data_IF_726365351604
#
_entry.id   IF_726365351604
#
_cell.length_a   1.000
_cell.length_b   1.000
_cell.length_c   1.000
_cell.angle_alpha   90.00
_cell.angle_beta   90.00
_cell.angle_gamma   90.00
#
_symmetry.space_group_name_H-M   'P 1'
#
loop_
_entity.id
_entity.type
_entity.pdbx_description
1 polymer ?
#
# COMPACT_ATOMS: atom_id res chain seq x y z
N UNK A 1 -35.99 14.18 3.11
CA UNK A 1 -35.21 12.80 3.46
C UNK A 1 -35.36 12.43 4.85
N UNK A 2 -35.41 11.20 5.19
CA UNK A 2 -35.25 11.04 5.96
C UNK A 2 -34.31 11.00 6.98
N UNK A 3 -34.18 11.21 8.04
CA UNK A 3 -32.83 11.62 8.95
C UNK A 3 -31.97 10.15 8.92
N UNK A 4 -32.78 9.00 9.16
CA UNK A 4 -32.09 7.67 9.14
C UNK A 4 -31.53 7.68 7.67
N UNK A 5 -32.05 8.24 6.42
CA UNK A 5 -31.25 7.49 5.29
C UNK A 5 -30.05 8.66 5.23
N UNK A 6 -30.10 9.80 5.71
CA UNK A 6 -29.09 10.80 6.09
C UNK A 6 -27.72 10.37 6.75
N UNK A 7 -28.32 9.76 8.43
CA UNK A 7 -27.10 9.00 9.29
C UNK A 7 -26.42 8.07 8.37
N UNK A 8 -27.18 6.92 7.68
CA UNK A 8 -26.71 6.30 6.75
C UNK A 8 -26.14 6.10 5.83
N UNK A 9 -26.15 7.41 4.82
CA UNK A 9 -25.15 7.83 4.19
C UNK A 9 -24.03 8.72 4.89
N UNK A 10 -24.27 9.26 6.03
CA UNK A 10 -22.82 9.89 7.02
C UNK A 10 -21.93 8.90 7.14
N UNK A 11 -22.46 7.10 8.04
CA UNK A 11 -21.64 6.18 8.31
C UNK A 11 -21.28 5.55 7.04
N UNK A 12 -21.65 5.65 6.04
CA UNK A 12 -21.33 4.85 4.76
C UNK A 12 -19.80 5.46 4.22
N UNK A 13 -20.46 6.97 4.02
CA UNK A 13 -19.59 7.52 3.19
C UNK A 13 -18.16 8.10 4.30
N UNK A 14 -18.35 8.47 5.62
CA UNK A 14 -17.63 8.23 6.41
C UNK A 14 -16.58 6.78 6.25
N UNK A 15 -17.00 5.68 6.63
CA UNK A 15 -16.54 4.44 6.34
C UNK A 15 -15.46 4.24 5.18
N UNK A 16 -16.36 5.14 4.33
CA UNK A 16 -15.78 4.75 3.17
C UNK A 16 -14.58 5.22 3.07
N UNK A 17 -14.42 6.52 3.20
CA UNK A 17 -13.58 7.19 3.11
C UNK A 17 -12.38 7.21 4.17
N UNK A 18 -12.61 6.54 5.28
CA UNK A 18 -12.10 6.02 6.08
C UNK A 18 -10.71 4.68 5.49
N UNK A 19 -11.49 3.83 4.96
CA UNK A 19 -11.33 2.73 4.09
C UNK A 19 -10.13 3.31 3.32
N UNK A 20 -10.46 3.82 2.00
CA UNK A 20 -10.10 4.58 0.85
C UNK A 20 -8.57 5.06 1.61
N UNK A 21 -8.38 6.24 2.73
CA UNK A 21 -7.61 6.53 3.25
C UNK A 21 -6.86 5.53 3.81
N UNK A 22 -6.95 4.73 4.35
CA UNK A 22 -5.91 3.50 5.20
C UNK A 22 -5.29 2.59 3.82
N UNK A 23 -5.62 2.33 2.87
CA UNK A 23 -5.36 1.60 1.90
C UNK A 23 -4.70 2.44 1.21
N UNK A 24 -4.41 3.56 0.79
CA UNK A 24 -3.68 4.38 0.07
C UNK A 24 -2.91 4.77 1.28
N UNK A 25 -3.04 4.93 2.21
CA UNK A 25 -1.37 5.41 3.22
C UNK A 25 -0.63 4.28 3.73
N UNK A 26 -1.43 3.24 3.79
CA UNK A 26 -1.07 2.01 3.59
C UNK A 26 0.10 1.16 2.27
N UNK A 27 -0.65 1.53 1.35
CA UNK A 27 -0.05 1.21 0.01
C UNK A 27 1.79 2.62 -0.07
N UNK A 28 1.08 3.30 0.27
CA UNK A 28 2.95 4.29 -0.11
C UNK A 28 3.71 3.97 0.83
N UNK A 29 3.37 3.65 2.75
CA UNK A 29 4.25 3.38 3.27
C UNK A 29 4.93 1.98 2.67
N UNK A 30 4.15 1.18 2.09
CA UNK A 30 4.58 -0.24 1.45
C UNK A 30 6.04 0.12 0.20
N UNK A 31 5.30 1.26 -0.99
CA UNK A 31 6.14 1.67 -1.69
C UNK A 31 7.53 2.61 -1.11
N UNK A 32 7.48 2.94 0.08
CA UNK A 32 8.53 3.71 0.53
C UNK A 32 9.91 2.46 0.97
N UNK A 33 8.86 2.03 2.33
CA UNK A 33 9.58 0.60 2.57
C UNK A 33 10.33 -0.05 1.06
N UNK A 34 9.92 -0.88 0.34
CA UNK A 34 10.29 -1.29 -0.80
C UNK A 34 11.45 -0.60 -1.44
N UNK A 35 11.01 1.00 -1.48
CA UNK A 35 12.30 1.69 -2.21
C UNK A 35 13.15 1.93 -1.62
N UNK A 36 13.43 2.23 -0.25
CA UNK A 36 14.45 2.06 0.64
C UNK A 36 14.95 0.51 0.73
N UNK A 37 14.66 -0.17 0.76
CA UNK A 37 15.22 -1.74 1.04
C UNK A 37 16.00 -2.07 -0.43
N UNK A 38 15.34 -1.59 -1.76
CA UNK A 38 15.88 -2.05 -3.08
C UNK A 38 17.24 -0.96 -3.08
N UNK A 39 17.00 0.45 -2.39
CA UNK A 39 18.08 1.21 -2.62
C UNK A 39 19.42 0.88 -1.68
N UNK A 40 18.72 -0.09 -0.12
CA UNK A 40 19.87 -0.42 0.49
C UNK A 40 20.97 -1.55 -0.14
N UNK A 41 19.85 -2.60 -0.27
CA UNK A 41 20.24 -4.09 -1.67
C UNK A 41 21.13 -3.53 -2.58
N UNK A 42 20.80 -2.45 -3.07
CA UNK A 42 21.52 -2.02 -4.58
C UNK A 42 22.87 -1.12 -3.34
N UNK A 43 22.55 -0.76 -2.50
CA UNK A 43 24.14 -0.28 -2.25
C UNK A 43 25.08 -1.44 -1.81
N UNK A 44 24.69 -2.44 -0.83
CA UNK A 44 25.14 -3.48 -0.10
C UNK A 44 25.78 -4.49 -1.51
N UNK A 45 24.97 -4.73 -2.08
CA UNK A 45 25.67 -5.52 -3.66
C UNK A 45 26.95 -4.62 -4.61
N UNK A 46 26.35 -3.56 -5.02
CA UNK A 46 27.77 -2.96 -5.08
C UNK A 46 29.10 -2.93 -4.13
N UNK A 47 28.81 -2.19 -2.81
CA UNK A 47 29.90 -2.35 -2.09
C UNK A 47 30.60 -3.65 -2.08
N UNK A 48 29.80 -4.47 -1.91
CA UNK A 48 30.45 -6.32 -1.85
C UNK A 48 31.17 -6.38 -3.14
N UNK A 49 30.65 -6.14 -4.72
CA UNK A 49 30.76 -6.37 -5.93
C UNK A 49 32.23 -5.63 -5.67
N UNK A 50 32.05 -4.26 -5.38
CA UNK A 50 33.08 -3.53 -5.47
C UNK A 50 34.35 -3.96 -4.84
N UNK A 51 34.38 -4.79 -4.02
CA UNK A 51 35.58 -5.09 -2.76
C UNK A 51 35.96 -6.43 -3.46
N UNK A 52 34.96 -6.85 -4.01
CA UNK A 52 35.12 -8.47 -4.96
C UNK A 52 36.22 -8.32 -5.80
N UNK A 53 35.90 -6.98 -6.55
CA UNK A 53 36.43 -6.69 -7.89
C UNK A 53 38.05 -6.29 -7.10
N UNK A 54 38.12 -5.41 -5.99
CA UNK A 54 39.49 -4.86 -5.87
C UNK A 54 40.15 -6.22 -5.23
N UNK A 55 40.06 -7.03 -4.63
CA UNK A 55 40.80 -7.72 -4.00
C UNK A 55 41.46 -8.86 -5.05
N UNK A 56 40.64 -8.74 -6.12
CA UNK A 56 41.22 -9.70 -7.23
C UNK A 56 42.37 -9.07 -7.81
N UNK A 57 42.48 -7.95 -7.89
CA UNK A 57 43.43 -7.15 -8.70
C UNK A 57 42.96 -7.38 -10.11
N UNK A 58 41.69 -8.04 -10.86
CA UNK A 58 41.00 -7.98 -11.92
C UNK A 58 41.27 -7.33 -12.47
N UNK A 59 42.04 -7.84 -13.99
CA UNK A 59 42.11 -7.17 -15.21
C UNK A 59 40.88 -6.81 -15.76
N UNK A 60 40.87 -5.85 -16.79
CA UNK A 60 39.86 -5.01 -17.57
C UNK A 60 38.59 -6.56 -17.94
N UNK A 61 39.04 -7.66 -18.65
CA UNK A 61 38.50 -8.54 -18.99
C UNK A 61 38.06 -9.63 -17.94
N UNK A 62 38.51 -9.82 -17.12
CA UNK A 62 38.26 -10.52 -15.90
C UNK A 62 36.65 -10.00 -15.29
N UNK A 63 37.10 -8.27 -14.86
CA UNK A 63 36.08 -7.43 -14.26
C UNK A 63 34.60 -7.64 -15.49
N UNK A 64 35.13 -7.76 -16.74
CA UNK A 64 33.94 -8.17 -17.44
C UNK A 64 33.55 -9.34 -17.81
N UNK A 65 34.31 -10.23 -17.77
CA UNK A 65 33.96 -11.57 -17.47
C UNK A 65 32.62 -11.93 -16.06
N UNK A 66 33.38 -11.52 -14.85
CA UNK A 66 33.10 -11.77 -13.76
C UNK A 66 30.95 -10.74 -13.64
N UNK A 67 31.29 -9.36 -14.02
CA UNK A 67 29.91 -8.84 -14.38
C UNK A 67 29.13 -9.51 -15.22
N UNK A 68 29.51 -9.79 -16.50
CA UNK A 68 28.66 -10.97 -17.12
C UNK A 68 27.73 -12.12 -16.37
N UNK A 69 28.76 -12.81 -15.93
CA UNK A 69 28.20 -13.93 -15.10
C UNK A 69 27.10 -13.57 -14.37
N UNK A 70 27.87 -12.51 -13.95
CA UNK A 70 26.08 -11.96 -12.87
C UNK A 70 25.40 -11.31 -12.93
N UNK A 71 25.54 -10.75 -14.17
CA UNK A 71 23.93 -10.03 -14.92
C UNK A 71 23.47 -10.43 -15.57
N UNK A 72 24.19 -12.15 -16.21
CA UNK A 72 23.36 -13.33 -17.14
C UNK A 72 22.85 -14.15 -15.67
N UNK A 73 22.86 -13.64 -14.43
CA UNK A 73 22.20 -14.25 -13.46
C UNK A 73 20.73 -13.43 -13.53
N UNK A 74 20.38 -12.87 -13.97
CA UNK A 74 19.04 -11.98 -14.43
C UNK A 74 18.35 -11.08 -12.63
N UNK A 75 18.91 -11.23 -12.17
CA UNK A 75 18.45 -9.91 -10.64
C UNK A 75 18.68 -8.45 -11.42
N UNK A 76 19.83 -8.06 -11.99
CA UNK A 76 19.84 -6.96 -12.07
C UNK A 76 19.20 -5.81 -13.44
N UNK A 77 19.09 -4.82 -13.66
CA UNK A 77 18.76 -3.76 -14.59
C UNK A 77 19.86 -3.59 -15.36
N UNK A 78 20.74 -2.69 -14.21
CA UNK A 78 21.98 -2.29 -14.85
C UNK A 78 23.31 -2.52 -14.24
N UNK A 79 24.17 -2.82 -14.77
CA UNK A 79 25.68 -2.81 -13.74
C UNK A 79 26.50 -1.79 -14.88
N UNK A 80 27.16 -0.60 -14.40
CA UNK A 80 27.82 0.06 -15.22
C UNK A 80 29.40 0.11 -14.09
N UNK A 81 30.15 -0.32 -14.98
CA UNK A 81 31.43 0.59 -14.28
C UNK A 81 32.06 1.70 -15.17
N UNK A 82 32.73 3.02 -14.60
CA UNK A 82 33.05 3.89 -15.23
C UNK A 82 34.73 3.94 -14.67
N UNK A 83 35.75 3.90 -15.58
CA UNK A 83 37.08 4.57 -14.96
C UNK A 83 37.16 5.82 -14.47
N UNK A 84 38.07 6.25 -13.49
CA UNK A 84 38.08 8.08 -13.03
C UNK A 84 38.04 9.38 -14.09
N UNK A 85 38.52 8.51 -15.23
CA UNK A 85 38.75 9.42 -16.21
C UNK A 85 37.39 9.62 -17.53
N UNK A 86 36.15 8.79 -16.31
CA UNK A 86 35.00 8.93 -16.99
C UNK A 86 34.35 8.03 -18.58
N UNK A 87 35.90 7.19 -18.92
CA UNK A 87 35.31 6.05 -19.63
C UNK A 87 34.86 4.89 -19.24
N UNK A 88 33.78 4.74 -19.51
CA UNK A 88 32.90 3.67 -19.23
C UNK A 88 33.69 2.34 -20.02
N UNK A 89 33.67 1.31 -18.54
CA UNK A 89 34.66 -0.23 -19.06
C UNK A 89 34.02 -1.47 -19.11
N UNK A 90 32.70 -1.30 -18.27
CA UNK A 90 31.45 -2.18 -18.20
C UNK A 90 30.23 -1.46 -18.83
N UNK A 91 28.96 -1.59 -19.23
CA UNK A 91 28.24 -2.00 -19.34
C UNK A 91 26.99 -2.50 -19.62
N UNK A 92 26.35 -3.15 -18.66
CA UNK A 92 25.39 -4.36 -19.24
C UNK A 92 23.29 -3.56 -18.78
N UNK A 93 22.84 -3.91 -19.90
CA UNK A 93 22.09 -3.41 -19.44
C UNK A 93 20.01 -3.92 -19.74
N UNK A 94 19.37 -4.54 -18.90
CA UNK A 94 18.28 -4.97 -19.52
C UNK A 94 17.28 -4.90 -20.19
N UNK A 95 16.84 -5.64 -21.40
CA UNK A 95 15.96 -5.32 -21.94
C UNK A 95 14.61 -4.96 -21.04
N UNK A 96 13.79 -3.98 -21.47
CA UNK A 96 12.20 -3.89 -20.92
C UNK A 96 11.24 -5.11 -21.06
N UNK A 97 11.33 -5.58 -19.74
CA UNK A 97 10.30 -6.53 -19.60
C UNK A 97 9.06 -6.86 -19.57
N UNK A 98 8.06 -7.62 -20.11
CA UNK A 98 6.70 -7.37 -19.51
C UNK A 98 6.65 -7.60 -18.12
N UNK A 99 6.20 -7.01 -17.43
CA UNK A 99 5.60 -7.13 -15.88
C UNK A 99 4.16 -7.53 -15.78
N UNK A 100 3.94 -8.86 -14.89
CA UNK A 100 2.57 -9.14 -14.79
C UNK A 100 1.86 -8.03 -13.99
N UNK A 101 2.02 -6.51 -13.42
CA UNK A 101 1.18 -5.58 -13.20
C UNK A 101 0.87 -4.47 -14.29
N UNK A 102 -0.94 -4.56 -14.02
CA UNK A 102 -1.23 -3.52 -14.65
C UNK A 102 -0.54 -1.87 -14.89
N UNK A 103 -0.50 -1.51 -16.26
CA UNK A 103 0.61 0.08 -16.53
C UNK A 103 0.01 0.96 -15.66
N UNK A 104 -0.78 0.73 -15.81
CA UNK A 104 -1.34 2.40 -15.21
C UNK A 104 -1.19 2.52 -13.59
N UNK A 105 -0.92 1.26 -12.94
CA UNK A 105 -0.45 0.82 -11.23
C UNK A 105 1.06 1.90 -11.65
N UNK A 106 2.00 1.00 -12.09
CA UNK A 106 3.27 1.23 -12.56
C UNK A 106 3.26 2.95 -12.49
N UNK A 107 2.79 3.54 -13.29
CA UNK A 107 2.71 4.88 -14.04
C UNK A 107 2.37 5.64 -12.24
N UNK A 108 1.29 5.44 -11.23
CA UNK A 108 1.37 5.88 -10.53
C UNK A 108 1.53 6.05 -9.22
N UNK A 109 2.23 4.66 -9.13
CA UNK A 109 3.53 4.50 -8.19
C UNK A 109 4.46 3.82 -8.83
N UNK A 110 5.65 5.04 -8.55
CA UNK A 110 6.61 4.56 -9.63
C UNK A 110 8.00 3.89 -8.12
N UNK A 111 8.26 3.20 -8.26
CA UNK A 111 9.43 2.74 -7.23
C UNK A 111 10.48 3.10 -7.62
N UNK A 112 11.03 4.25 -6.69
CA UNK A 112 11.95 5.18 -7.22
C UNK A 112 13.29 4.59 -6.22
N UNK A 113 14.19 3.31 -6.80
CA UNK A 113 14.96 2.85 -5.80
C UNK A 113 16.11 3.62 -6.48
N UNK A 114 17.50 4.20 -5.48
CA UNK A 114 18.52 4.62 -5.87
C UNK A 114 19.50 3.83 -6.14
N UNK A 115 20.15 3.79 -7.13
CA UNK A 115 21.20 3.34 -7.65
C UNK A 115 22.28 3.21 -6.80
N UNK A 116 23.02 1.58 -6.32
CA UNK A 116 23.72 1.47 -5.62
C UNK A 116 25.15 2.06 -6.24
N UNK A 117 25.66 2.30 -5.45
CA UNK A 117 27.65 3.31 -6.23
C UNK A 117 28.42 2.92 -5.12
N UNK A 118 29.65 2.28 -5.61
CA UNK A 118 30.84 1.72 -4.56
C UNK A 118 31.90 2.16 -5.84
N UNK A 119 33.35 2.39 -5.44
CA UNK A 119 33.97 2.20 -5.64
C UNK A 119 35.33 1.30 -5.91
N UNK A 120 35.78 0.89 -6.66
CA UNK A 120 36.82 -0.20 -7.25
C UNK A 120 37.88 0.29 -6.97
N UNK A 121 38.60 0.19 -5.91
CA UNK A 121 40.37 0.57 -5.52
C UNK A 121 41.05 -0.60 -5.59
N UNK A 122 42.43 -0.36 -5.85
CA UNK A 122 43.54 -1.37 -6.07
C UNK A 122 44.83 -0.85 -5.13
N UNK A 123 44.94 -1.47 -3.95
CA UNK A 123 45.67 -0.37 -2.72
C UNK A 123 45.27 1.17 -2.61
N UNK A 124 45.82 2.27 -2.77
CA UNK A 124 45.70 3.55 -2.85
C UNK A 124 45.44 3.68 -4.42
N UNK A 125 44.90 3.29 -5.38
CA UNK A 125 44.80 3.45 -7.01
C UNK A 125 43.65 3.35 -6.97
N UNK A 126 42.72 4.18 -7.62
CA UNK A 126 41.30 4.22 -7.72
C UNK A 126 41.25 3.23 -9.34
N UNK A 127 40.84 1.87 -9.19
CA UNK A 127 40.22 2.10 -10.53
C UNK A 127 38.65 2.00 -11.39
N UNK A 128 38.32 2.78 -10.94
CA UNK A 128 36.61 2.62 -11.05
C UNK A 128 34.84 2.96 -10.13
N UNK A 129 34.07 3.63 -10.64
CA UNK A 129 32.76 3.33 -10.01
C UNK A 129 32.09 2.37 -10.72
N UNK A 130 31.78 1.38 -9.66
CA UNK A 130 30.72 0.78 -10.16
C UNK A 130 29.42 1.34 -9.56
N UNK A 131 28.51 1.36 -10.89
CA UNK A 131 26.81 1.56 -10.30
C UNK A 131 26.14 0.62 -10.75
N UNK A 132 24.93 0.36 -9.45
CA UNK A 132 24.73 -0.53 -9.83
C UNK A 132 22.82 -0.98 -9.50
N UNK A 133 21.87 -1.42 -10.04
CA UNK A 133 20.49 -1.42 -10.16
C UNK A 133 19.87 -2.72 -10.23
N UNK A 134 19.55 -2.88 -9.18
CA UNK A 134 18.72 -3.97 -9.34
C UNK A 134 17.47 -4.38 -9.97
N UNK A 135 16.79 -5.19 -10.38
CA UNK A 135 15.35 -5.09 -10.99
C UNK A 135 14.41 -5.07 -10.13
N UNK A 136 13.29 -3.97 -10.78
CA UNK A 136 12.10 -3.81 -9.98
C UNK A 136 11.24 -4.21 -9.80
N UNK A 137 10.77 -5.30 -10.69
CA UNK A 137 9.78 -6.55 -10.68
C UNK A 137 9.08 -7.24 -10.06
N UNK A 138 10.30 -7.96 -8.97
CA UNK A 138 9.62 -8.47 -8.16
C UNK A 138 8.87 -7.71 -6.72
N UNK A 139 9.59 -6.52 -6.85
CA UNK A 139 8.50 -5.11 -5.88
C UNK A 139 7.58 -5.01 -6.22
N UNK A 140 7.23 -4.41 -7.56
CA UNK A 140 5.97 -4.38 -8.48
C UNK A 140 4.81 -5.77 -8.41
N UNK A 141 5.37 -6.92 -8.48
CA UNK A 141 4.42 -7.81 -8.15
C UNK A 141 4.11 -7.67 -6.74
N UNK A 142 4.61 -7.99 -5.59
CA UNK A 142 4.92 -7.84 -4.55
C UNK A 142 3.61 -7.03 -4.18
N UNK A 143 4.22 -5.28 -4.46
CA UNK A 143 3.46 -4.02 -4.10
C UNK A 143 1.80 -4.37 -4.58
N UNK A 144 1.83 -5.12 -5.63
CA UNK A 144 0.10 -5.18 -6.02
C UNK A 144 -0.54 -6.16 -5.69
N UNK A 145 0.09 -7.27 -5.46
CA UNK A 145 -0.49 -8.32 -4.08
C UNK A 145 -0.52 -8.05 -3.14
N UNK A 146 -0.25 -6.97 -2.56
CA UNK A 146 -0.16 -6.72 -0.71
C UNK A 146 -1.99 -5.84 -1.16
N UNK A 147 -1.40 -4.85 -2.02
CA UNK A 147 -3.34 -4.07 -2.41
C UNK A 147 -3.91 -4.65 -2.90
N UNK A 148 -4.15 -6.16 -3.46
CA UNK A 148 -5.31 -6.51 -3.93
C UNK A 148 -5.26 -7.65 -2.26
N UNK A 149 -5.02 -7.99 -1.36
CA UNK A 149 -5.39 -8.59 -0.06
C UNK A 149 -5.42 -7.41 0.68
N UNK A 150 -5.11 -6.26 0.96
CA UNK A 150 -5.86 -5.48 1.71
C UNK A 150 -7.00 -4.96 1.00
N UNK A 151 -7.03 -4.50 0.11
CA UNK A 151 -8.33 -4.20 -0.53
C UNK A 151 -9.44 -5.36 -0.12
N UNK A 152 -9.55 -6.70 -0.87
CA UNK A 152 -10.26 -7.69 -0.21
C UNK A 152 -10.37 -7.79 1.37
N UNK A 153 -9.23 -7.77 2.98
CA UNK A 153 -9.61 -7.71 3.72
C UNK A 153 -10.64 -6.41 4.02
N UNK A 154 -9.93 -5.07 3.38
CA UNK A 154 -11.08 -3.88 3.91
C UNK A 154 -12.70 -4.31 3.30
N UNK A 155 -12.74 -4.92 1.96
CA UNK A 155 -14.14 -5.23 1.47
C UNK A 155 -14.59 -6.41 2.69
N UNK A 156 -13.89 -7.19 3.01
CA UNK A 156 -14.29 -8.12 3.93
C UNK A 156 -14.81 -7.65 5.36
N UNK A 157 -14.42 -6.76 6.04
CA UNK A 157 -13.90 -5.77 7.15
C UNK A 157 -15.68 -4.98 7.04
N UNK A 158 -15.50 -4.34 5.98
CA UNK A 158 -16.28 -3.33 5.27
C UNK A 158 -18.32 -3.81 5.31
N UNK A 159 -18.08 -5.35 4.62
CA UNK A 159 -19.39 -5.96 4.39
C UNK A 159 -20.10 -6.56 6.15
N UNK A 160 -19.20 -6.54 6.68
CA UNK A 160 -19.19 -7.02 8.23
C UNK A 160 -19.67 -5.99 9.01
N UNK A 161 -19.03 -5.32 8.98
CA UNK A 161 -18.59 -3.68 10.01
C UNK A 161 -20.57 -3.34 9.53
N UNK A 162 -20.95 -2.99 7.91
CA UNK A 162 -22.04 -2.61 7.26
C UNK A 162 -23.57 -3.59 7.91
N UNK A 163 -23.12 -4.91 7.31
CA UNK A 163 -23.79 -5.82 8.37
C UNK A 163 -24.86 -5.81 9.36
N UNK A 164 -23.74 -5.09 10.70
CA UNK A 164 -23.11 -5.55 11.81
C UNK A 164 -24.39 -3.57 12.22
N UNK A 165 -23.48 -2.60 11.30
CA UNK A 165 -24.89 -1.38 11.68
C UNK A 165 -26.22 -1.55 11.09
N UNK A 166 -26.32 -2.67 10.00
CA UNK A 166 -27.77 -2.24 9.39
C UNK A 166 -28.54 -3.03 10.57
N UNK A 167 -28.89 -4.23 11.34
CA UNK A 167 -28.95 -4.66 11.99
C UNK A 167 -28.98 -3.95 13.59
N UNK A 168 -28.03 -3.31 13.71
CA UNK A 168 -28.09 -2.37 15.10
C UNK A 168 -29.12 -1.67 14.63
N UNK A 169 -29.30 -0.50 13.89
CA UNK A 169 -30.18 0.31 13.49
C UNK A 169 -31.55 0.39 13.05
N UNK A 170 -31.40 -1.00 12.37
CA UNK A 170 -32.49 -1.81 11.91
C UNK A 170 -33.67 -2.04 12.98
N UNK A 171 -33.20 -2.61 14.96
CA UNK A 171 -33.74 -3.29 15.67
C UNK A 171 -33.97 -1.34 16.62
N UNK A 172 -33.31 -0.62 16.36
CA UNK A 172 -33.90 1.05 16.81
C UNK A 172 -34.83 1.33 16.29
N UNK A 173 -35.00 0.92 15.14
CA UNK A 173 -36.13 1.78 14.02
C UNK A 173 -37.62 1.56 14.83
N UNK A 174 -37.99 -0.12 15.00
CA UNK A 174 -39.36 0.01 15.65
C UNK A 174 -39.84 1.03 16.85
N UNK A 175 -38.59 0.73 17.81
CA UNK A 175 -39.02 1.28 18.82
C UNK A 175 -39.56 3.12 18.57
N UNK A 176 -38.40 3.07 17.73
CA UNK A 176 -38.48 4.82 17.55
C UNK A 176 -39.86 5.13 16.56
N UNK A 177 -40.17 4.64 15.64
CA UNK A 177 -41.68 4.39 15.48
C UNK A 177 -42.72 4.68 15.86
N UNK A 178 -42.79 3.35 16.83
CA UNK A 178 -43.95 3.02 18.18
C UNK A 178 -44.34 4.64 18.81
N UNK A 179 -42.85 5.32 19.44
CA UNK A 179 -43.09 6.69 20.00
C UNK A 179 -43.24 7.41 19.13
N UNK A 180 -42.85 7.74 17.57
CA UNK A 180 -43.55 8.64 16.58
C UNK A 180 -45.27 8.21 16.29
N UNK A 181 -45.94 7.20 16.40
CA UNK A 181 -46.82 6.92 16.31
C UNK A 181 -48.23 7.47 17.16
N UNK A 182 -47.36 7.00 18.16
CA UNK A 182 -48.13 7.21 19.77
C UNK A 182 -48.37 8.84 19.78
N UNK A 183 -47.24 9.86 19.89
CA UNK A 183 -47.64 11.39 19.43
C UNK A 183 -48.22 12.17 18.30
N UNK A 184 -47.94 11.04 17.12
CA UNK A 184 -49.47 11.62 16.47
C UNK A 184 -50.72 11.26 16.64
N UNK A 185 -50.75 10.10 17.35
CA UNK A 185 -52.51 9.40 17.81
C UNK A 185 -52.85 10.30 18.94
N UNK A 186 -51.91 11.16 20.03
CA UNK A 186 -52.17 12.03 20.85
C UNK A 186 -52.96 13.61 20.14
N UNK A 187 -51.94 13.57 18.79
CA UNK A 187 -52.23 14.54 18.42
C UNK A 187 -53.53 14.91 17.82
N UNK A 188 -54.54 13.81 17.00
CA UNK A 188 -55.53 13.31 16.75
C UNK A 188 -56.13 13.28 17.80
N UNK A 189 -56.15 13.20 19.28
CA UNK A 189 -57.05 12.78 20.35
C UNK A 189 -57.32 11.68 20.31
N UNK A 190 -56.40 10.77 20.32
CA UNK A 190 -56.62 9.34 20.60
C UNK A 190 -55.45 8.70 21.60
N UNK A 191 -55.85 8.79 22.27
CA UNK A 191 -55.01 8.65 24.03
C UNK A 191 -54.86 7.08 23.99
N UNK A 192 -53.71 6.07 22.96
CA UNK A 192 -53.30 4.78 22.39
C UNK A 192 -52.13 4.79 23.94
N UNK A 193 -52.01 3.83 24.71
CA UNK A 193 -50.90 3.15 25.46
C UNK A 193 -50.00 2.26 24.57
N UNK A 194 -48.80 2.23 24.46
CA UNK A 194 -47.89 1.96 23.58
C UNK A 194 -46.91 0.76 24.98
N UNK A 195 -46.85 0.22 24.73
CA UNK A 195 -45.54 -0.86 25.50
C UNK A 195 -44.50 -0.47 25.44
N UNK A 196 -43.84 -0.14 26.80
CA UNK A 196 -42.43 0.24 26.96
C UNK A 196 -41.22 -0.05 25.86
N UNK A 197 -41.04 1.01 25.19
CA UNK A 197 -39.68 -0.07 24.55
C UNK A 197 -38.33 -0.03 25.55
N UNK A 198 -37.38 -0.84 24.87
CA UNK A 198 -36.17 -1.46 25.05
C UNK A 198 -35.55 -0.16 25.63
N UNK A 199 -35.21 0.55 24.51
CA UNK A 199 -34.39 1.62 24.73
C UNK A 199 -34.61 2.50 25.44
N UNK A 200 -33.75 2.92 26.91
CA UNK A 200 -33.98 3.87 27.90
C UNK A 200 -34.19 5.17 27.37
N UNK A 201 -33.91 5.22 26.43
CA UNK A 201 -34.31 7.08 26.09
C UNK A 201 -35.60 6.77 25.47
N UNK A 202 -36.15 6.30 24.67
CA UNK A 202 -37.47 6.08 24.37
C UNK A 202 -38.11 5.73 25.62
N UNK A 203 -37.98 4.66 26.26
CA UNK A 203 -38.44 4.50 27.28
C UNK A 203 -39.21 5.81 28.34
N UNK A 204 -37.59 6.06 28.82
CA UNK A 204 -38.64 7.71 29.33
C UNK A 204 -39.32 8.34 28.99
N UNK A 205 -39.15 8.47 27.37
CA UNK A 205 -40.16 9.41 26.80
C UNK A 205 -41.89 8.42 26.85
N UNK A 206 -41.54 7.68 26.39
CA UNK A 206 -43.21 6.59 26.42
C UNK A 206 -43.88 6.76 28.04
N UNK A 207 -43.08 6.75 29.16
CA UNK A 207 -43.39 6.76 30.70
C UNK A 207 -43.84 8.41 30.60
N UNK A 208 -42.94 9.15 30.08
CA UNK A 208 -43.65 10.32 30.01
C UNK A 208 -45.32 10.75 29.57
N UNK A 209 -45.73 9.95 28.38
CA UNK A 209 -46.49 10.07 27.25
C UNK A 209 -47.77 9.45 27.78
N UNK A 210 -47.82 7.77 28.23
CA UNK A 210 -48.25 7.35 28.34
C UNK A 210 -49.62 7.64 30.00
#
# INVERSE_FOLDING_TARGET
MSMYRQMWLAIILSTLLALLGGLLASTLNARGYLSEQLSAKNNDNATALALALSQQNASTTMVELTVSALFDGGHYELIRIVDPLGKTIVNKTAPATALKVPAWFVKVLPLNAAPGQAQISSGWNQIGTLTLVSKSRFAYEALWKSVLQLAAALAIAGLVGGMLGATILGRLREPLQRVINQANAISERRFVLIDLPDVPELRQLAMAMN
#
